data_IF_322075220445
#
_entry.id   IF_322075220445
#
_cell.length_a   1.000
_cell.length_b   1.000
_cell.length_c   1.000
_cell.angle_alpha   90.00
_cell.angle_beta   90.00
_cell.angle_gamma   90.00
#
_symmetry.space_group_name_H-M   'P 1'
#
loop_
_entity.id
_entity.type
_entity.pdbx_description
1 polymer ?
#
# COMPACT_ATOMS: atom_id res chain seq x y z
N UNK A 1 -0.47 -25.35 -7.38
CA UNK A 1 0.21 -26.36 -7.42
C UNK A 1 0.32 -26.97 -8.74
N UNK A 2 -1.11 -26.94 -9.54
CA UNK A 2 -1.75 -27.89 -10.86
C UNK A 2 -0.70 -27.01 -11.63
N UNK A 3 -0.74 -25.61 -12.43
CA UNK A 3 0.61 -25.01 -13.09
C UNK A 3 1.81 -24.64 -12.77
N UNK A 4 2.70 -25.09 -11.69
CA UNK A 4 3.81 -25.20 -10.87
C UNK A 4 4.81 -25.67 -12.11
N UNK A 5 4.72 -26.90 -12.98
CA UNK A 5 5.32 -27.60 -14.43
C UNK A 5 5.42 -26.54 -15.23
N UNK A 6 4.43 -25.37 -15.71
CA UNK A 6 4.88 -24.52 -16.78
C UNK A 6 5.14 -23.17 -16.25
N UNK A 7 5.72 -22.27 -16.96
CA UNK A 7 6.12 -21.26 -17.02
C UNK A 7 4.55 -20.37 -16.54
N UNK A 8 4.86 -19.91 -15.35
CA UNK A 8 3.92 -19.20 -14.80
C UNK A 8 4.05 -17.62 -13.97
N UNK A 9 2.85 -17.07 -13.90
CA UNK A 9 3.36 -14.94 -13.13
C UNK A 9 2.51 -15.47 -11.86
N UNK A 10 2.85 -15.77 -10.39
CA UNK A 10 2.14 -15.96 -9.51
C UNK A 10 2.48 -14.29 -9.12
N UNK A 11 0.98 -13.61 -8.85
CA UNK A 11 0.64 -12.22 -8.72
C UNK A 11 0.45 -12.72 -7.19
N UNK A 12 2.14 -11.48 -6.08
CA UNK A 12 0.87 -11.49 -4.70
C UNK A 12 0.15 -10.08 -4.35
N UNK A 13 -0.43 -10.23 -3.51
CA UNK A 13 -0.94 -9.31 -2.84
C UNK A 13 -0.15 -7.94 -2.55
N UNK A 14 -0.31 -6.88 -2.54
CA UNK A 14 0.54 -5.62 -2.23
C UNK A 14 -0.57 -4.73 -2.05
N UNK A 15 0.39 -3.44 -1.65
CA UNK A 15 -0.08 -2.49 -0.84
C UNK A 15 0.43 -1.67 -0.92
N UNK A 16 -0.09 0.12 -1.00
CA UNK A 16 1.20 0.66 -0.77
C UNK A 16 1.21 1.79 0.35
N UNK A 17 2.10 2.14 0.77
CA UNK A 17 2.79 2.87 1.91
C UNK A 17 2.72 4.55 1.58
N UNK A 18 2.80 5.50 2.92
CA UNK A 18 3.13 6.61 2.79
C UNK A 18 4.27 7.26 3.87
N UNK A 19 4.93 7.86 3.72
CA UNK A 19 5.89 7.87 4.50
C UNK A 19 6.07 9.52 4.74
N UNK A 20 5.53 10.28 5.66
CA UNK A 20 5.17 11.55 6.47
C UNK A 20 6.45 12.23 7.14
N UNK A 21 7.07 13.32 6.74
CA UNK A 21 8.21 14.07 7.44
C UNK A 21 7.99 14.42 8.50
N UNK A 22 6.38 15.30 8.54
CA UNK A 22 6.20 16.48 9.52
C UNK A 22 5.78 17.85 8.96
N UNK A 23 6.10 18.22 7.50
CA UNK A 23 6.00 19.29 7.19
C UNK A 23 5.22 19.49 6.07
N UNK A 24 3.79 18.22 6.36
CA UNK A 24 2.90 18.02 4.80
C UNK A 24 2.05 19.36 5.15
N UNK A 25 1.98 19.96 4.31
CA UNK A 25 1.15 21.14 3.76
C UNK A 25 -0.56 20.79 3.88
N UNK A 26 -1.33 21.83 4.00
CA UNK A 26 -2.64 20.88 3.51
C UNK A 26 -2.86 20.54 2.15
N UNK A 27 -2.31 21.17 1.09
CA UNK A 27 -2.69 20.64 -0.21
C UNK A 27 -1.96 19.28 -0.32
N UNK A 28 -0.79 19.04 0.66
CA UNK A 28 -0.22 17.54 0.60
C UNK A 28 -1.28 16.58 1.11
N UNK A 29 -1.64 17.10 2.18
CA UNK A 29 -3.08 15.91 2.87
C UNK A 29 -4.10 15.80 1.64
N UNK A 30 -4.32 16.77 1.30
CA UNK A 30 -5.71 16.53 -0.63
C UNK A 30 -5.03 15.80 -0.86
N UNK A 31 -3.63 15.83 -1.68
CA UNK A 31 -3.39 14.67 -2.77
C UNK A 31 -3.09 13.59 -1.87
N UNK A 32 -2.33 13.24 -0.90
CA UNK A 32 -2.58 11.75 0.00
C UNK A 32 -4.26 11.54 -0.09
N UNK A 33 -4.82 12.27 0.34
CA UNK A 33 -6.02 11.84 0.52
C UNK A 33 -6.62 10.95 -1.16
N UNK A 34 -6.48 11.26 -2.09
CA UNK A 34 -6.40 10.41 -3.18
C UNK A 34 -5.91 9.37 -3.14
N UNK A 35 -4.68 9.25 -2.78
CA UNK A 35 -3.85 7.85 -2.77
C UNK A 35 -4.67 7.23 -1.14
N UNK A 36 -5.54 7.24 -0.74
CA UNK A 36 -6.54 6.66 0.06
C UNK A 36 -7.63 6.63 -0.25
N UNK A 37 -7.97 7.02 -0.66
CA UNK A 37 -9.52 7.38 -0.82
C UNK A 37 -10.24 6.55 -2.16
N UNK A 38 -9.19 7.05 -3.32
CA UNK A 38 -9.48 6.69 -4.55
C UNK A 38 -9.96 5.59 -4.69
N UNK A 39 -10.91 5.55 -5.35
CA UNK A 39 -11.62 3.65 -5.48
C UNK A 39 -11.96 2.89 -4.27
N UNK A 40 -12.43 4.11 -3.07
CA UNK A 40 -12.76 3.47 -1.40
C UNK A 40 -11.76 2.82 -1.55
N UNK A 41 -10.16 2.81 -1.20
CA UNK A 41 -9.34 1.88 -0.74
C UNK A 41 -9.17 0.45 -1.17
N UNK A 42 -9.60 0.39 -2.38
CA UNK A 42 -9.75 -1.14 -2.93
C UNK A 42 -8.44 -2.10 -3.95
N UNK A 43 -7.83 -0.87 -4.43
CA UNK A 43 -6.54 -1.00 -4.99
C UNK A 43 -5.44 -1.24 -4.49
N UNK A 44 -4.70 -1.82 -4.74
CA UNK A 44 -3.21 -2.26 -4.46
C UNK A 44 -2.18 -0.93 -4.41
N UNK A 45 -2.36 0.38 -5.33
CA UNK A 45 -2.25 1.34 -4.97
C UNK A 45 -2.76 2.49 -4.15
N UNK A 46 -3.40 2.20 -3.61
CA UNK A 46 -3.89 2.37 -2.21
C UNK A 46 -3.67 2.49 -0.96
N UNK A 47 -2.94 3.66 -0.48
CA UNK A 47 -1.97 3.80 0.68
C UNK A 47 -2.97 2.71 2.18
N UNK A 48 -2.50 1.94 2.33
CA UNK A 48 -3.25 1.07 3.72
C UNK A 48 -2.01 1.11 5.11
N UNK A 49 -0.76 1.74 4.37
CA UNK A 49 0.10 2.06 5.80
C UNK A 49 0.37 3.75 5.91
N UNK A 50 0.73 3.87 6.82
CA UNK A 50 1.52 5.14 6.95
C UNK A 50 2.86 5.13 7.78
N UNK A 51 4.12 5.71 7.66
CA UNK A 51 4.97 5.66 8.71
C UNK A 51 5.18 7.17 9.33
N UNK A 52 5.20 7.48 10.49
CA UNK A 52 5.10 8.63 10.80
C UNK A 52 6.81 9.00 11.82
N UNK A 53 6.89 10.17 11.97
CA UNK A 53 8.04 10.78 12.62
C UNK A 53 7.93 10.93 14.00
N UNK A 54 6.51 11.03 14.13
CA UNK A 54 6.12 11.45 15.71
C UNK A 54 4.61 11.34 15.94
N UNK A 55 4.20 11.08 17.24
CA UNK A 55 2.74 11.55 17.49
C UNK A 55 1.76 12.51 17.10
N UNK A 56 1.84 13.65 16.68
CA UNK A 56 1.78 14.94 16.37
C UNK A 56 0.84 15.11 15.26
N UNK A 57 2.06 14.24 14.04
CA UNK A 57 1.90 14.32 13.01
C UNK A 57 0.86 13.47 12.50
N UNK A 58 0.03 12.38 13.63
CA UNK A 58 -0.86 11.46 14.07
C UNK A 58 -2.53 12.34 13.73
N UNK A 59 -2.16 13.25 14.40
CA UNK A 59 -3.41 14.20 14.61
C UNK A 59 -3.42 15.43 13.40
N UNK A 60 -2.46 15.57 12.93
CA UNK A 60 -2.17 16.57 11.99
C UNK A 60 -2.91 15.79 10.27
N UNK A 61 -2.37 14.53 10.62
CA UNK A 61 -2.95 13.67 9.47
C UNK A 61 -4.55 13.49 9.24
N UNK A 62 -5.08 13.19 10.36
CA UNK A 62 -6.51 12.75 10.81
C UNK A 62 -7.11 13.95 10.46
N UNK A 63 -6.63 15.26 10.72
CA UNK A 63 -7.44 16.22 10.27
C UNK A 63 -7.24 16.58 9.17
N UNK A 64 -6.28 16.70 8.43
CA UNK A 64 -5.56 16.51 6.76
C UNK A 64 -6.66 15.98 5.88
N UNK A 65 -7.22 14.20 6.79
CA UNK A 65 -8.21 13.93 6.33
C UNK A 65 -9.49 14.47 6.26
N UNK A 66 -10.27 14.57 7.55
CA UNK A 66 -11.31 15.98 6.83
C UNK A 66 -12.16 16.00 5.58
N UNK A 67 -11.75 16.65 4.79
CA UNK A 67 -12.19 17.17 3.36
C UNK A 67 -12.67 15.69 2.62
N UNK A 68 -11.76 14.93 2.65
CA UNK A 68 -12.27 13.22 2.68
C UNK A 68 -13.76 12.86 2.64
N UNK A 69 -14.30 13.10 3.73
CA UNK A 69 -15.47 12.97 4.78
C UNK A 69 -16.69 12.54 3.84
N UNK A 70 -16.58 12.47 2.54
CA UNK A 70 -17.71 12.22 1.74
C UNK A 70 -18.06 10.72 1.25
N UNK A 71 -16.36 9.83 1.90
CA UNK A 71 -16.26 8.79 1.31
C UNK A 71 -17.27 7.68 1.73
N UNK A 72 -17.79 8.51 2.75
CA UNK A 72 -18.99 7.65 3.45
C UNK A 72 -20.28 7.66 3.15
N UNK A 73 -20.67 8.37 2.07
CA UNK A 73 -21.59 8.41 0.98
C UNK A 73 -21.92 7.21 0.58
N UNK A 74 -20.62 6.51 0.30
CA UNK A 74 -20.92 4.80 -0.29
C UNK A 74 -20.61 3.93 0.74
N UNK A 75 -21.71 3.36 0.76
CA UNK A 75 -23.01 2.04 1.77
C UNK A 75 -21.90 1.22 1.98
N UNK A 76 -20.85 0.26 0.84
CA UNK A 76 -19.68 -0.34 0.95
C UNK A 76 -18.86 0.07 2.23
N UNK A 77 -18.65 1.23 1.20
CA UNK A 77 -17.18 1.64 2.67
C UNK A 77 -17.33 2.00 3.95
N UNK A 78 -18.71 2.77 4.34
CA UNK A 78 -19.41 3.18 5.38
C UNK A 78 -19.50 1.82 6.52
N UNK A 79 -20.21 0.80 5.67
CA UNK A 79 -20.38 -0.81 6.27
C UNK A 79 -18.78 -1.54 6.56
N UNK A 80 -17.82 -1.28 5.94
CA UNK A 80 -16.66 -1.78 6.52
C UNK A 80 -15.93 -0.61 7.80
N UNK A 81 -16.56 0.59 7.74
CA UNK A 81 -15.80 1.33 8.62
C UNK A 81 -16.62 1.72 9.67
N UNK A 82 -18.32 1.16 10.21
CA UNK A 82 -18.89 0.67 10.92
C UNK A 82 -18.14 -0.65 11.30
N UNK A 83 -17.90 -1.57 10.41
CA UNK A 83 -17.86 -2.88 11.10
C UNK A 83 -16.27 -2.85 11.63
N UNK A 84 -15.59 -2.06 11.66
CA UNK A 84 -14.02 -2.10 11.70
C UNK A 84 -14.34 -0.96 12.87
N UNK A 85 -14.65 -0.17 13.05
CA UNK A 85 -14.97 0.31 14.71
C UNK A 85 -15.41 -0.12 15.64
N UNK A 86 -16.64 -0.88 14.97
CA UNK A 86 -17.70 -2.04 16.18
C UNK A 86 -16.35 -2.98 16.65
N UNK A 87 -15.38 -3.33 15.54
CA UNK A 87 -14.15 -4.40 16.19
C UNK A 87 -13.64 -4.15 16.86
N UNK A 88 -12.84 -2.93 16.70
CA UNK A 88 -12.05 -2.06 17.58
C UNK A 88 -13.00 -1.42 19.11
N UNK A 89 -13.69 -0.65 18.69
CA UNK A 89 -14.13 -0.94 19.96
C UNK A 89 -14.83 -2.29 21.63
N UNK A 90 -15.37 -3.07 20.30
CA UNK A 90 -15.77 -4.33 21.63
C UNK A 90 -14.08 -5.14 22.45
N UNK A 91 -13.20 -5.14 21.08
CA UNK A 91 -11.71 -5.44 21.42
C UNK A 91 -10.88 -4.93 22.59
N UNK A 92 -11.14 -3.38 22.41
CA UNK A 92 -10.87 -2.00 23.30
C UNK A 92 -9.39 -1.98 22.76
N UNK A 93 -9.63 -2.39 20.97
CA UNK A 93 -7.73 -2.50 20.68
C UNK A 93 -7.45 -0.06 20.37
N UNK A 94 -6.55 0.00 20.85
CA UNK A 94 -6.38 1.36 20.80
C UNK A 94 -6.62 2.07 19.12
N UNK A 95 -7.63 2.73 18.92
CA UNK A 95 -7.53 3.48 17.59
C UNK A 95 -7.78 5.24 17.59
N UNK A 96 -7.33 5.78 16.93
CA UNK A 96 -7.66 7.09 16.12
C UNK A 96 -8.69 6.82 15.13
N UNK A 97 -9.36 8.17 15.50
CA UNK A 97 -11.03 7.87 14.46
C UNK A 97 -11.33 9.49 14.09
N UNK A 98 -12.09 9.66 13.13
CA UNK A 98 -12.49 11.23 12.72
C UNK A 98 -13.30 11.06 11.91
N UNK A 99 -14.31 10.03 12.54
CA UNK A 99 -16.02 9.63 11.89
C UNK A 99 -15.73 9.17 10.17
N UNK A 100 -14.48 8.60 9.66
CA UNK A 100 -14.76 8.04 7.99
C UNK A 100 -13.17 7.38 8.17
N UNK A 101 -12.23 7.37 8.93
CA UNK A 101 -11.38 6.63 8.96
C UNK A 101 -10.58 6.48 10.05
N UNK A 102 -10.35 5.12 10.31
CA UNK A 102 -9.56 4.56 11.90
C UNK A 102 -7.79 4.71 11.27
N UNK A 103 -7.57 5.13 12.54
CA UNK A 103 -5.73 4.78 12.33
C UNK A 103 -5.83 3.75 13.84
N UNK A 104 -4.83 2.86 13.27
CA UNK A 104 -4.43 1.73 14.19
C UNK A 104 -2.94 1.39 13.98
N UNK A 105 -2.38 1.51 15.41
CA UNK A 105 -0.88 1.09 15.25
C UNK A 105 -0.13 -0.20 15.21
N UNK A 106 0.04 -0.85 14.35
CA UNK A 106 0.66 -1.95 13.38
C UNK A 106 1.88 -2.12 12.84
N UNK A 107 2.33 -3.58 12.71
CA UNK A 107 3.51 -3.88 11.87
C UNK A 107 3.09 -4.40 10.65
N UNK A 108 1.74 -4.64 10.27
CA UNK A 108 1.45 -5.24 9.15
C UNK A 108 1.34 -4.34 8.46
N UNK A 109 1.46 -4.61 6.48
CA UNK A 109 1.48 -3.70 5.65
C UNK A 109 0.01 -3.31 5.30
N UNK A 110 -0.74 -4.42 5.16
CA UNK A 110 -2.50 -4.28 4.40
C UNK A 110 -3.18 -4.44 5.39
N UNK A 111 -4.47 -2.83 5.51
CA UNK A 111 -5.05 -2.60 6.21
C UNK A 111 -6.47 -3.01 6.00
N UNK A 112 -7.39 -3.00 7.01
CA UNK A 112 -8.73 -3.33 5.66
C UNK A 112 -9.34 -1.84 5.53
N UNK A 113 -10.47 -2.24 4.69
CA UNK A 113 -11.31 -0.80 4.24
C UNK A 113 -11.76 -0.16 5.20
N UNK A 114 -11.53 1.62 5.30
CA UNK A 114 -11.66 2.43 5.94
C UNK A 114 -10.48 2.18 7.37
N UNK A 115 -9.74 1.63 6.99
CA UNK A 115 -8.26 1.73 8.23
C UNK A 115 -7.06 1.88 7.17
N UNK A 116 -6.48 2.89 8.04
CA UNK A 116 -5.09 3.18 7.85
C UNK A 116 -4.29 2.75 9.00
N UNK A 117 -2.92 1.79 9.08
CA UNK A 117 -1.93 1.11 9.54
C UNK A 117 -0.84 2.11 9.59
N UNK A 118 -0.31 2.31 10.96
CA UNK A 118 0.85 3.66 11.65
C UNK A 118 1.60 2.43 11.99
N UNK A 119 2.86 3.19 12.27
CA UNK A 119 4.08 2.87 12.79
C UNK A 119 4.69 4.46 13.11
N UNK A 120 5.84 4.58 13.99
CA UNK A 120 6.46 5.59 14.59
C UNK A 120 7.36 5.03 13.72
N UNK A 121 8.12 5.88 13.00
CA UNK A 121 10.20 5.98 13.07
C UNK A 121 10.76 7.06 13.82
N UNK A 122 11.87 6.91 14.15
CA UNK A 122 12.79 7.49 15.07
C UNK A 122 14.66 7.39 14.13
N UNK A 123 14.28 6.41 13.46
CA UNK A 123 15.68 6.64 12.29
C UNK A 123 15.40 5.98 10.91
N UNK A 124 15.51 7.17 10.10
CA UNK A 124 15.07 7.25 8.24
C UNK A 124 16.17 5.81 7.83
N UNK A 125 17.45 5.59 8.45
CA UNK A 125 18.21 4.55 7.63
C UNK A 125 17.53 3.54 7.99
N UNK A 126 16.71 3.10 9.28
CA UNK A 126 16.21 1.92 9.94
C UNK A 126 14.85 1.57 8.88
N UNK A 127 14.53 2.65 8.83
CA UNK A 127 12.90 2.73 7.82
C UNK A 127 13.19 2.34 6.58
N UNK A 128 14.18 2.68 6.11
CA UNK A 128 14.48 2.40 4.44
C UNK A 128 14.99 0.86 4.07
N UNK A 129 15.74 0.47 5.46
CA UNK A 129 16.18 -1.19 5.57
C UNK A 129 14.94 -1.45 5.50
N UNK A 130 14.04 -1.88 6.52
CA UNK A 130 12.78 -2.06 6.66
C UNK A 130 11.50 -1.78 5.11
N UNK A 131 11.50 -0.87 4.98
CA UNK A 131 10.54 -0.81 3.41
C UNK A 131 11.58 -1.68 2.34
N UNK A 132 12.84 -1.49 2.30
CA UNK A 132 13.43 -2.56 1.07
C UNK A 132 13.04 -4.05 1.56
N UNK A 133 13.34 -4.58 2.86
CA UNK A 133 13.15 -5.90 3.05
C UNK A 133 11.59 -5.97 2.70
N UNK A 134 10.47 -5.15 2.64
CA UNK A 134 9.02 -5.61 2.13
C UNK A 134 9.16 -5.45 0.97
N UNK A 135 9.64 -4.59 0.10
CA UNK A 135 9.89 -4.57 -0.93
C UNK A 135 8.62 -4.86 -2.01
N UNK A 136 8.82 -6.41 -1.79
CA UNK A 136 8.38 -7.53 -2.72
C UNK A 136 6.71 -7.55 -2.57
N UNK A 137 6.21 -6.92 -1.31
CA UNK A 137 4.31 -6.30 -1.20
C UNK A 137 4.25 -5.43 -1.16
N UNK A 138 5.13 -4.12 -1.65
CA UNK A 138 4.58 -3.08 -1.40
C UNK A 138 5.17 -2.38 -3.35
N UNK A 139 3.51 -1.98 -3.68
CA UNK A 139 3.38 -1.22 -5.07
C UNK A 139 4.05 -0.05 -5.17
N UNK A 140 3.42 0.74 -4.18
CA UNK A 140 4.13 2.35 -4.27
C UNK A 140 4.14 2.83 -3.15
N UNK A 141 5.44 3.45 -2.86
CA UNK A 141 5.46 4.26 -1.87
C UNK A 141 5.21 5.44 -2.32
N UNK A 142 5.06 6.54 -1.34
CA UNK A 142 4.28 7.97 -1.31
C UNK A 142 4.81 8.42 -0.81
N UNK A 143 5.37 9.78 -0.87
CA UNK A 143 5.76 11.12 0.02
C UNK A 143 5.83 12.41 -0.34
N UNK A 144 5.43 13.20 0.09
CA UNK A 144 5.59 14.78 -0.03
C UNK A 144 7.22 14.94 -0.86
N UNK A 145 6.62 15.91 -1.79
CA UNK A 145 7.54 15.76 -3.05
C UNK A 145 8.23 14.96 -3.51
N UNK A 146 8.19 13.16 -2.96
CA UNK A 146 8.76 12.13 -3.09
C UNK A 146 10.20 12.45 -2.87
N UNK A 147 10.36 12.91 -1.95
CA UNK A 147 11.64 12.68 -1.10
C UNK A 147 12.38 11.66 -0.29
N UNK A 148 11.75 10.93 -0.25
CA UNK A 148 12.06 9.00 0.65
C UNK A 148 12.58 8.59 -0.86
N UNK A 149 13.38 8.07 -0.65
CA UNK A 149 14.21 7.18 -1.68
C UNK A 149 13.05 5.98 -2.43
N UNK A 150 13.24 6.00 -3.46
CA UNK A 150 12.16 5.16 -4.30
C UNK A 150 10.41 5.51 -4.40
N UNK A 151 10.30 6.59 -3.71
CA UNK A 151 8.81 7.31 -3.53
C UNK A 151 8.37 8.03 -4.87
N UNK A 152 7.33 8.26 -4.84
CA UNK A 152 6.77 9.06 -5.78
C UNK A 152 5.78 10.38 -4.75
N UNK A 153 5.51 11.80 -5.82
CA UNK A 153 4.95 12.67 -4.79
C UNK A 153 3.43 12.19 -4.48
N UNK A 154 3.00 12.87 -3.25
CA UNK A 154 1.46 12.66 -3.04
C UNK A 154 0.79 12.67 -3.85
N UNK A 155 -0.59 12.01 -4.14
CA UNK A 155 -1.57 12.26 -5.25
C UNK A 155 -1.48 11.63 -6.88
N UNK A 156 -0.26 10.63 -6.56
CA UNK A 156 0.72 9.89 -7.99
C UNK A 156 0.12 8.80 -7.91
N UNK A 157 0.09 7.82 -7.15
CA UNK A 157 -0.05 6.52 -6.48
C UNK A 157 -0.69 6.30 -7.54
N UNK A 158 -2.17 6.47 -8.38
CA UNK A 158 -3.04 5.81 -8.61
C UNK A 158 -2.81 6.51 -10.61
N UNK A 159 -1.80 6.99 -10.80
CA UNK A 159 -0.94 7.31 -12.00
C UNK A 159 0.45 6.61 -12.46
N UNK A 160 -0.19 5.46 -13.22
CA UNK A 160 1.49 4.55 -13.34
C UNK A 160 1.73 4.71 -14.59
N UNK A 161 2.76 5.30 -15.12
CA UNK A 161 3.35 5.10 -16.24
C UNK A 161 3.52 3.94 -17.22
N UNK A 162 3.56 3.91 -18.02
CA UNK A 162 3.17 2.99 -19.04
C UNK A 162 4.06 1.41 -18.77
N UNK A 163 5.53 2.29 -18.64
CA UNK A 163 6.44 1.19 -17.95
C UNK A 163 6.02 0.59 -16.53
N UNK A 164 5.31 0.66 -15.94
CA UNK A 164 4.94 0.69 -14.14
C UNK A 164 3.89 -0.65 -14.34
N UNK A 165 4.39 -1.80 -14.58
CA UNK A 165 3.49 -3.56 -14.95
C UNK A 165 3.07 -3.32 -13.27
N UNK A 166 1.89 -3.66 -13.29
CA UNK A 166 1.00 -4.51 -12.41
C UNK A 166 1.73 -5.27 -11.33
N UNK A 167 1.97 -5.03 -10.28
CA UNK A 167 3.10 -6.21 -9.58
C UNK A 167 4.55 -5.96 -9.83
N UNK A 168 4.83 -4.80 -9.93
CA UNK A 168 6.15 -4.83 -10.96
C UNK A 168 7.09 -6.29 -11.80
N UNK A 169 5.53 -6.73 -12.37
CA UNK A 169 6.25 -7.93 -13.26
C UNK A 169 5.59 -7.74 -15.39
N UNK A 170 6.91 -7.47 -15.77
CA UNK A 170 7.03 -7.34 -16.61
C UNK A 170 6.25 -8.61 -18.17
N UNK A 171 5.05 -8.75 -18.06
CA UNK A 171 3.89 -9.57 -18.41
C UNK A 171 4.76 -9.99 -20.16
N UNK A 172 4.74 -8.94 -20.92
CA UNK A 172 5.17 -8.60 -22.06
C UNK A 172 6.58 -9.54 -22.30
N UNK A 173 7.59 -9.10 -21.68
CA UNK A 173 8.76 -9.84 -21.78
C UNK A 173 8.66 -11.24 -20.86
N UNK A 174 8.00 -11.53 -20.28
CA UNK A 174 7.18 -13.22 -19.96
C UNK A 174 6.75 -13.42 -21.16
N UNK A 175 5.90 -13.25 -21.97
CA UNK A 175 4.80 -13.37 -22.70
C UNK A 175 6.33 -13.93 -24.23
N UNK A 176 7.14 -13.23 -24.12
CA UNK A 176 7.91 -13.22 -25.21
C UNK A 176 9.11 -14.21 -25.07
N UNK A 177 9.40 -14.69 -24.00
CA UNK A 177 10.21 -15.67 -23.46
C UNK A 177 9.76 -16.60 -23.27
N UNK A 178 8.66 -16.80 -23.24
CA UNK A 178 7.53 -18.41 -22.88
C UNK A 178 7.81 -19.45 -24.01
N UNK A 179 8.33 -19.17 -24.97
CA UNK A 179 9.15 -20.44 -25.91
C UNK A 179 10.28 -20.94 -25.60
N UNK A 180 11.19 -20.04 -24.71
CA UNK A 180 12.68 -20.44 -24.18
C UNK A 180 12.36 -21.26 -23.24
N UNK A 181 11.63 -20.72 -22.23
CA UNK A 181 11.11 -21.38 -20.85
C UNK A 181 10.35 -22.32 -20.87
N UNK A 182 9.39 -22.91 -22.34
CA UNK A 182 8.39 -24.15 -22.29
C UNK A 182 9.46 -25.34 -22.86
N UNK A 183 10.64 -24.66 -23.59
CA UNK A 183 11.83 -25.69 -24.21
C UNK A 183 12.30 -26.09 -22.75
N UNK A 184 12.89 -25.38 -22.35
CA UNK A 184 14.04 -25.63 -20.88
C UNK A 184 13.09 -26.44 -19.89
N UNK A 185 11.37 -26.27 -19.78
CA UNK A 185 10.96 -26.97 -19.04
C UNK A 185 10.66 -28.95 -19.67
N UNK A 186 10.79 -28.41 -20.78
CA UNK A 186 10.86 -30.19 -21.76
C UNK A 186 11.69 -30.91 -21.57
N UNK A 187 13.35 -30.22 -21.82
CA UNK A 187 14.39 -31.19 -21.38
C UNK A 187 14.99 -31.84 -20.50
N UNK A 188 13.90 -31.95 -19.16
CA UNK A 188 13.58 -32.22 -17.66
C UNK A 188 15.35 -31.83 -16.98
N UNK A 189 15.25 -32.05 -15.38
CA UNK A 189 16.54 -31.85 -15.22
C UNK A 189 17.87 -33.45 -15.82
N UNK A 190 19.06 -32.43 -16.03
CA UNK A 190 20.03 -33.44 -16.47
C UNK A 190 20.16 -34.91 -15.47
N UNK A 191 19.91 -35.95 -16.45
CA UNK A 191 20.32 -36.76 -15.53
C UNK A 191 21.49 -37.29 -15.17
N UNK A 192 21.50 -37.12 -13.62
CA UNK A 192 22.86 -37.37 -12.80
C UNK A 192 23.22 -38.91 -13.95
N UNK A 193 24.16 -38.75 -14.22
CA UNK A 193 24.80 -39.74 -14.32
C UNK A 193 26.00 -40.58 -13.23
#
# INVERSE_FOLDING_TARGET
>A
YYFGRYPHIIRKNRTSIAILDGNESQEDWNLLSRDIFQYYGLGCRNVSKIYVSNQENLQAFLKGMDPAHQVIDHHKYLNNYDYNKSKYLVNRSPHLDNGHLLLVESNELVSPISVVYYELYTDLARLQKQVKEKENKIQCIVSREGWFDGSTPFGSAQCPEVSDYADKVDTLKFLLNLDQEILRHAEGPPKQG
#
